data_IF_704102169866
#
_entry.id   IF_704102169866
#
_cell.length_a   1.000
_cell.length_b   1.000
_cell.length_c   1.000
_cell.angle_alpha   90.00
_cell.angle_beta   90.00
_cell.angle_gamma   90.00
#
_symmetry.space_group_name_H-M   'P 1'
#
loop_
_entity.id
_entity.type
_entity.pdbx_description
1 polymer ?
#
# COMPACT_ATOMS: atom_id res chain seq x y z
N UNK A 1 -7.00 9.75 -0.28
CA UNK A 1 -6.75 8.09 -0.95
C UNK A 1 -4.42 7.97 -0.43
N UNK A 2 -4.08 8.85 -0.59
CA UNK A 2 -2.63 9.03 0.13
C UNK A 2 -2.75 8.56 2.00
N UNK A 3 -3.31 9.24 2.73
CA UNK A 3 -3.68 9.60 4.05
C UNK A 3 -4.21 8.02 4.65
N UNK A 4 -4.79 7.49 3.46
CA UNK A 4 -5.38 6.35 4.03
C UNK A 4 -4.99 4.90 3.00
N UNK A 5 -3.44 5.11 2.69
CA UNK A 5 -2.63 4.46 2.06
C UNK A 5 -1.58 4.49 3.66
N UNK A 6 -0.99 5.62 4.01
CA UNK A 6 -0.16 5.97 4.88
C UNK A 6 -0.45 5.20 6.40
N UNK A 7 -1.84 5.34 6.39
CA UNK A 7 -2.77 5.02 7.98
C UNK A 7 -2.99 3.57 8.10
N UNK A 8 -3.43 3.20 6.75
CA UNK A 8 -3.52 1.41 7.02
C UNK A 8 -2.21 0.59 6.87
N UNK A 9 -1.54 1.16 5.78
CA UNK A 9 -0.18 0.11 5.26
C UNK A 9 0.97 0.62 6.85
N UNK A 10 0.21 1.50 7.48
CA UNK A 10 1.39 1.20 9.14
C UNK A 10 0.55 0.06 10.25
N UNK A 11 -0.22 0.03 9.88
CA UNK A 11 -1.37 -1.65 10.52
C UNK A 11 -0.82 -2.82 9.98
N UNK A 12 -0.22 -3.33 10.89
CA UNK A 12 0.10 -4.86 10.45
C UNK A 12 -0.74 -5.52 9.50
N UNK A 13 -1.63 -5.53 9.56
CA UNK A 13 -2.82 -6.43 8.81
C UNK A 13 -2.77 -5.40 7.41
N UNK A 14 -2.37 -4.72 7.17
CA UNK A 14 -2.35 -3.88 5.68
C UNK A 14 -3.75 -3.33 5.29
N UNK A 15 -3.96 -2.74 4.83
CA UNK A 15 -4.86 -2.22 3.38
C UNK A 15 -5.61 -3.04 3.23
N UNK A 16 -7.03 -3.29 3.29
CA UNK A 16 -7.96 -4.05 2.37
C UNK A 16 -8.60 -3.50 0.70
N UNK A 17 -8.14 -4.09 -0.07
CA UNK A 17 -8.51 -3.27 -1.57
C UNK A 17 -9.85 -2.87 -1.47
N UNK A 18 -10.65 -3.72 -0.85
CA UNK A 18 -12.24 -3.17 -1.19
C UNK A 18 -12.53 -2.28 -0.20
N UNK A 19 -12.24 -2.08 0.47
CA UNK A 19 -12.34 -1.10 1.75
C UNK A 19 -11.78 0.57 1.21
N UNK A 20 -10.89 0.02 0.24
CA UNK A 20 -10.17 1.55 0.03
C UNK A 20 -11.27 2.03 -1.59
N UNK A 21 -11.75 0.90 -2.62
CA UNK A 21 -12.61 0.87 -3.72
C UNK A 21 -13.89 1.28 -2.85
N UNK A 22 -14.40 1.15 -1.96
CA UNK A 22 -15.77 1.11 -1.06
C UNK A 22 -15.95 2.76 -0.28
N UNK A 23 -14.32 3.15 -0.19
CA UNK A 23 -14.45 4.43 0.63
C UNK A 23 -14.66 5.78 -1.14
N UNK A 24 -13.59 4.97 -2.06
CA UNK A 24 -12.83 6.28 -3.12
C UNK A 24 -13.88 5.81 -4.12
N UNK A 25 -14.43 4.66 -4.40
CA UNK A 25 -14.65 4.38 -6.08
C UNK A 25 -14.04 4.19 -7.16
N UNK A 26 -12.71 3.59 -6.90
CA UNK A 26 -11.36 3.35 -7.40
C UNK A 26 -10.91 2.53 -6.61
N UNK A 27 -9.28 1.55 -7.51
CA UNK A 27 -9.02 0.35 -7.04
C UNK A 27 -7.59 1.01 -6.34
N UNK A 28 -7.05 0.66 -5.93
CA UNK A 28 -5.99 1.35 -5.19
C UNK A 28 -4.65 0.68 -6.04
N UNK A 29 -4.67 -0.83 -6.50
CA UNK A 29 -3.92 -0.87 -7.53
C UNK A 29 -3.90 -0.40 -9.15
N UNK A 30 -4.98 0.14 -9.14
CA UNK A 30 -5.04 1.23 -10.96
C UNK A 30 -4.56 2.63 -10.33
N UNK A 31 -4.68 2.98 -8.82
CA UNK A 31 -4.43 4.53 -8.68
C UNK A 31 -2.89 4.77 -8.49
N UNK A 32 -2.11 3.29 -7.93
CA UNK A 32 -0.80 3.15 -7.38
C UNK A 32 -0.30 2.66 -7.79
N UNK A 33 -0.13 1.98 -9.55
CA UNK A 33 0.51 0.77 -9.80
C UNK A 33 1.88 0.76 -10.27
N UNK A 34 2.38 2.03 -10.38
CA UNK A 34 3.69 2.26 -10.65
C UNK A 34 3.88 1.93 -9.73
N UNK A 35 3.95 2.69 -8.42
CA UNK A 35 4.31 2.32 -6.92
C UNK A 35 4.00 1.44 -5.99
N UNK A 36 3.13 0.32 -6.21
CA UNK A 36 3.21 -0.45 -6.10
C UNK A 36 3.65 -1.81 -6.63
N UNK A 37 4.19 -1.80 -8.03
CA UNK A 37 5.50 -2.54 -9.10
C UNK A 37 6.40 -2.68 -8.51
N UNK A 38 6.73 -1.01 -8.22
CA UNK A 38 8.41 -0.44 -7.34
C UNK A 38 8.39 -1.31 -6.39
N UNK A 39 7.57 -1.11 -5.64
CA UNK A 39 7.74 -1.40 -3.97
C UNK A 39 7.55 -2.91 -3.86
N UNK A 40 7.00 -3.83 -4.69
CA UNK A 40 6.50 -5.03 -4.95
C UNK A 40 8.27 -5.88 -5.53
N UNK A 41 8.40 -5.26 -6.30
CA UNK A 41 9.61 -5.73 -6.87
C UNK A 41 10.95 -5.51 -5.94
N UNK A 42 10.87 -4.23 -4.79
CA UNK A 42 11.50 -4.06 -4.53
C UNK A 42 11.19 -4.78 -2.89
N UNK A 43 10.61 -5.89 -2.86
CA UNK A 43 9.94 -6.91 -1.72
C UNK A 43 9.74 -5.98 -0.09
N UNK A 44 9.52 -4.68 -0.49
CA UNK A 44 9.04 -3.92 0.68
C UNK A 44 7.40 -3.80 1.08
N UNK A 45 6.61 -4.25 0.03
CA UNK A 45 4.98 -4.45 0.01
C UNK A 45 4.67 -5.80 -0.48
N UNK A 46 3.82 -6.86 0.15
CA UNK A 46 3.15 -7.93 -0.54
C UNK A 46 1.70 -7.19 -1.14
N UNK A 47 1.41 -7.68 -2.55
CA UNK A 47 0.28 -7.74 -2.55
C UNK A 47 -0.80 -8.92 -3.03
N UNK A 48 -1.81 -9.03 -1.91
CA UNK A 48 -2.63 -10.09 -2.61
C UNK A 48 -4.13 -9.86 -3.33
N UNK A 49 -5.09 -11.31 -3.37
CA UNK A 49 -6.16 -10.50 -4.01
C UNK A 49 -7.39 -9.71 -3.13
N UNK A 50 -6.71 -9.83 -1.95
CA UNK A 50 -7.49 -8.79 -1.41
C UNK A 50 -6.99 -7.44 -0.32
N UNK A 51 -5.77 -7.94 -0.29
CA UNK A 51 -5.04 -6.54 0.39
C UNK A 51 -3.58 -6.43 0.26
N UNK A 52 -3.00 -5.16 0.80
CA UNK A 52 -1.88 -4.51 0.52
C UNK A 52 -0.97 -4.58 1.98
N UNK A 53 0.24 -4.99 2.23
CA UNK A 53 0.46 -4.99 3.32
C UNK A 53 2.10 -4.78 3.26
N UNK A 54 2.90 -4.49 4.78
CA UNK A 54 4.06 -3.87 4.56
C UNK A 54 4.60 -5.73 4.42
N UNK A 55 5.65 -6.05 4.42
CA UNK A 55 6.69 -7.19 4.19
C UNK A 55 7.66 -6.87 5.82
N UNK A 56 8.36 -7.54 6.14
CA UNK A 56 9.02 -7.27 6.99
C UNK A 56 10.16 -6.27 6.98
N UNK A 57 10.97 -6.35 5.80
CA UNK A 57 11.90 -5.67 5.27
C UNK A 57 10.81 -4.12 4.94
N UNK A 58 9.57 -4.00 4.26
CA UNK A 58 8.97 -2.82 4.54
C UNK A 58 8.73 -2.11 5.70
N UNK A 59 8.29 -3.38 6.24
CA UNK A 59 7.97 -2.19 8.05
C UNK A 59 9.30 -1.77 8.54
N UNK A 60 10.62 -2.28 8.06
CA UNK A 60 12.02 -1.40 8.70
C UNK A 60 12.37 -0.50 8.16
N UNK A 61 12.17 -0.56 6.83
CA UNK A 61 11.54 0.69 5.46
C UNK A 61 10.26 1.83 5.93
N UNK A 62 9.57 1.72 6.51
CA UNK A 62 8.08 1.81 6.23
C UNK A 62 8.23 3.31 6.17
N UNK A 63 8.88 4.65 6.40
CA UNK A 63 9.08 6.12 5.86
C UNK A 63 9.50 6.13 4.34
N UNK A 64 10.17 5.15 3.98
CA UNK A 64 10.69 5.31 2.59
C UNK A 64 9.53 4.49 1.98
N UNK A 65 8.46 3.54 2.70
CA UNK A 65 7.21 3.26 1.25
C UNK A 65 6.56 4.12 1.57
N UNK A 66 6.34 4.89 2.83
CA UNK A 66 4.77 5.75 2.98
C UNK A 66 5.48 6.94 1.84
N UNK A 67 5.97 7.58 1.58
CA UNK A 67 6.90 8.72 1.19
C UNK A 67 6.35 8.81 -0.20
N UNK A 68 6.09 7.48 -1.05
CA UNK A 68 6.04 6.93 -2.05
C UNK A 68 4.64 7.55 -2.67
N UNK A 69 3.51 7.66 -1.51
CA UNK A 69 1.83 7.79 -1.33
C UNK A 69 2.06 9.15 -1.50
N UNK A 70 3.22 10.05 -0.72
CA UNK A 70 2.62 11.84 -1.10
C UNK A 70 2.45 12.04 -2.18
N UNK A 71 2.28 13.49 -2.52
CA UNK A 71 2.58 14.13 -3.55
C UNK A 71 3.69 14.79 -3.83
#
# INVERSE_FOLDING_TARGET
MAEFMFLGLRLAEGIMIREFEDNFGVSPLDVYAPTFEMLTKAGLIMVDAKRVRLTLAGMLLSNQVFSRFLP
#
